data_IF_341895704454
#
_entry.id   IF_341895704454
#
_cell.length_a   1.000
_cell.length_b   1.000
_cell.length_c   1.000
_cell.angle_alpha   90.00
_cell.angle_beta   90.00
_cell.angle_gamma   90.00
#
_symmetry.space_group_name_H-M   'P 1'
#
loop_
_entity.id
_entity.type
_entity.pdbx_description
1 polymer ?
#
# COMPACT_ATOMS: atom_id res chain seq x y z
N UNK A 1 6.27 -12.38 -3.77
CA UNK A 1 5.90 -13.48 -3.16
C UNK A 1 4.61 -12.83 -1.85
N UNK A 2 3.36 -12.97 -1.49
CA UNK A 2 2.61 -12.28 -0.79
C UNK A 2 2.91 -12.73 1.16
N UNK A 3 3.45 -11.62 1.94
CA UNK A 3 3.57 -11.77 2.90
C UNK A 3 3.01 -12.33 4.13
N UNK A 4 1.73 -12.47 3.66
CA UNK A 4 0.76 -13.19 4.74
C UNK A 4 0.18 -14.68 4.67
N UNK A 5 0.81 -14.93 3.26
CA UNK A 5 1.18 -16.07 2.74
C UNK A 5 2.67 -17.12 3.03
N UNK A 6 3.59 -16.51 3.62
CA UNK A 6 4.89 -16.88 3.76
C UNK A 6 4.91 -18.02 5.01
N UNK A 7 5.79 -18.65 4.78
CA UNK A 7 6.35 -19.50 5.70
C UNK A 7 8.04 -18.56 6.84
N UNK A 8 7.87 -18.92 8.19
CA UNK A 8 8.63 -18.15 8.34
C UNK A 8 10.39 -18.41 7.73
N UNK A 9 10.92 -20.26 7.36
CA UNK A 9 11.94 -19.58 6.29
C UNK A 9 12.00 -19.12 5.41
N UNK A 10 10.94 -18.95 4.56
CA UNK A 10 10.82 -17.81 3.47
C UNK A 10 10.93 -16.45 4.10
N UNK A 11 10.66 -16.03 4.96
CA UNK A 11 10.81 -14.91 5.72
C UNK A 11 12.58 -14.93 6.08
N UNK A 12 13.28 -15.66 6.33
CA UNK A 12 14.91 -15.66 6.95
C UNK A 12 15.41 -15.35 5.67
N UNK A 13 14.92 -16.54 4.50
CA UNK A 13 15.58 -15.66 2.80
C UNK A 13 15.07 -14.74 2.38
N UNK A 14 14.17 -14.40 2.09
CA UNK A 14 13.99 -12.66 2.25
C UNK A 14 14.70 -11.75 2.87
N UNK A 15 15.03 -11.97 4.08
CA UNK A 15 16.10 -10.85 4.69
C UNK A 15 17.07 -11.48 4.47
N UNK A 16 17.99 -12.28 4.28
CA UNK A 16 19.46 -13.22 4.08
C UNK A 16 19.59 -12.30 2.43
N UNK A 17 18.90 -12.48 1.38
CA UNK A 17 18.76 -12.24 0.22
C UNK A 17 18.42 -10.39 0.04
N UNK A 18 18.18 -9.89 0.96
CA UNK A 18 17.42 -8.29 1.15
C UNK A 18 17.02 -7.99 -0.37
N UNK A 19 15.30 -9.29 -0.36
CA UNK A 19 14.94 -8.99 -1.21
C UNK A 19 13.68 -7.31 -0.95
N UNK A 20 13.23 -7.09 -2.03
CA UNK A 20 12.49 -5.52 -1.69
C UNK A 20 11.36 -6.40 -1.01
N UNK A 21 11.01 -5.28 -0.06
CA UNK A 21 9.85 -5.60 0.55
C UNK A 21 8.19 -4.37 0.02
N UNK A 22 7.58 -4.63 -0.65
CA UNK A 22 6.68 -3.37 -1.44
C UNK A 22 5.72 -3.53 -0.35
N UNK A 23 4.86 -2.14 0.06
CA UNK A 23 3.84 -1.93 0.35
C UNK A 23 2.53 -1.75 -0.71
N UNK A 24 1.97 -2.10 -1.51
CA UNK A 24 0.68 -1.43 -2.27
C UNK A 24 -0.29 -0.78 -1.52
N UNK A 25 -0.65 0.68 -1.87
CA UNK A 25 -0.81 1.67 -0.88
C UNK A 25 -1.46 2.65 -2.06
N UNK A 26 -3.09 2.72 -1.53
CA UNK A 26 -3.79 3.54 -2.64
C UNK A 26 -5.03 4.19 -1.71
N UNK A 27 -6.33 4.40 -2.02
CA UNK A 27 -7.38 5.13 -0.95
C UNK A 27 -8.73 4.64 -1.88
N UNK A 28 -9.47 4.07 -1.64
CA UNK A 28 -11.11 4.33 -2.20
C UNK A 28 -11.44 5.39 -2.21
N UNK A 29 -11.85 5.90 -3.13
CA UNK A 29 -11.83 7.26 -3.98
C UNK A 29 -12.58 7.20 -5.04
N UNK A 30 -13.42 7.81 -5.19
CA UNK A 30 -14.71 8.31 -6.56
C UNK A 30 -13.85 8.76 -7.75
N UNK A 31 -13.67 7.58 -8.41
CA UNK A 31 -12.95 7.87 -10.05
C UNK A 31 -14.03 8.66 -11.01
N UNK A 32 -15.16 8.67 -10.48
CA UNK A 32 -16.82 9.02 -11.62
C UNK A 32 -17.27 7.27 -11.82
N UNK A 33 -18.17 7.77 -12.63
CA UNK A 33 -19.11 6.44 -13.09
C UNK A 33 -18.37 5.40 -13.85
N UNK A 34 -17.41 5.50 -14.73
CA UNK A 34 -16.50 4.51 -15.47
C UNK A 34 -15.33 3.97 -14.81
N UNK A 35 -14.83 3.98 -13.40
CA UNK A 35 -14.06 3.69 -12.39
C UNK A 35 -14.47 2.88 -11.12
N UNK A 36 -13.90 1.75 -10.88
CA UNK A 36 -13.92 1.26 -9.52
C UNK A 36 -13.24 2.55 -8.41
N UNK A 37 -13.89 2.60 -7.20
CA UNK A 37 -13.79 3.26 -6.20
C UNK A 37 -11.85 2.46 -6.02
N UNK A 38 -11.57 1.43 -6.06
CA UNK A 38 -9.86 0.68 -5.65
C UNK A 38 -9.10 1.21 -6.75
N UNK A 39 -9.75 2.25 -7.71
CA UNK A 39 -8.51 2.12 -8.76
C UNK A 39 -7.16 2.51 -8.86
N UNK A 40 -7.09 3.56 -7.67
CA UNK A 40 -5.78 3.94 -6.85
C UNK A 40 -4.66 2.38 -6.56
N UNK A 41 -5.43 1.41 -5.78
CA UNK A 41 -4.84 0.68 -5.78
C UNK A 41 -5.04 -0.14 -6.58
N UNK A 42 -5.66 -0.39 -7.20
CA UNK A 42 -5.77 -2.14 -8.39
C UNK A 42 -4.47 -1.74 -9.41
N UNK A 43 -4.94 -0.31 -9.82
CA UNK A 43 -3.35 0.07 -10.51
C UNK A 43 -1.78 -0.61 -9.73
N UNK A 44 -1.62 -0.12 -8.32
CA UNK A 44 -0.16 -0.67 -7.81
C UNK A 44 -0.24 -2.38 -8.17
N UNK A 45 -1.75 -2.74 -7.59
CA UNK A 45 -1.48 -4.53 -7.63
C UNK A 45 -1.10 -4.95 -9.42
N UNK A 46 -1.47 -4.23 -9.92
CA UNK A 46 -1.38 -4.82 -11.27
C UNK A 46 -0.18 -4.45 -11.87
N UNK A 47 0.83 -3.25 -11.48
CA UNK A 47 2.18 -2.88 -11.59
C UNK A 47 2.81 -4.56 -11.18
N UNK A 48 2.36 -4.62 -9.79
CA UNK A 48 2.94 -5.55 -8.74
C UNK A 48 3.38 -6.82 -9.74
N UNK A 49 1.78 -7.35 -9.86
CA UNK A 49 1.83 -8.55 -10.53
C UNK A 49 2.70 -9.02 -11.43
N UNK A 50 3.02 -7.83 -12.20
CA UNK A 50 4.05 -8.24 -13.50
C UNK A 50 5.28 -8.22 -12.82
N UNK A 51 5.84 -7.12 -12.14
CA UNK A 51 7.36 -7.09 -11.51
C UNK A 51 7.46 -8.43 -10.75
N UNK A 52 6.41 -8.99 -10.02
CA UNK A 52 6.63 -10.38 -9.22
C UNK A 52 7.65 -11.57 -9.92
N UNK A 53 7.59 -11.78 -11.43
CA UNK A 53 7.17 -12.84 -12.87
C UNK A 53 8.59 -12.24 -12.59
N UNK A 54 9.46 -10.77 -12.74
CA UNK A 54 11.07 -10.56 -13.13
C UNK A 54 12.07 -10.34 -11.92
N UNK A 55 11.55 -10.50 -10.90
CA UNK A 55 12.28 -10.18 -9.63
C UNK A 55 11.96 -10.99 -8.35
N UNK A 56 12.09 -11.21 -7.75
CA UNK A 56 11.68 -11.51 -6.16
C UNK A 56 11.96 -10.31 -5.17
N UNK A 57 10.39 -10.29 -4.59
CA UNK A 57 10.45 -9.63 -3.90
C UNK A 57 9.07 -9.83 -2.80
N UNK A 58 8.99 -9.48 -1.83
CA UNK A 58 7.93 -9.67 -0.88
C UNK A 58 6.69 -8.70 -0.93
N UNK A 59 5.52 -8.90 -1.17
CA UNK A 59 3.92 -8.12 -1.34
C UNK A 59 3.45 -7.92 -0.21
N UNK A 60 3.31 -7.16 0.96
CA UNK A 60 2.62 -7.39 2.05
C UNK A 60 1.19 -6.67 1.10
N UNK A 61 0.50 -7.31 2.83
CA UNK A 61 -0.68 -7.42 2.43
C UNK A 61 -1.38 -5.31 1.98
N UNK A 62 -2.30 -5.34 0.91
CA UNK A 62 -2.81 -4.19 0.27
C UNK A 62 -3.53 -3.10 1.19
N UNK A 63 -3.21 -2.42 1.48
CA UNK A 63 -3.89 -1.26 2.18
C UNK A 63 -4.49 0.17 1.49
N UNK A 64 -6.16 -0.49 1.30
CA UNK A 64 -7.09 0.58 0.95
C UNK A 64 -7.12 2.45 1.40
N UNK A 65 -6.61 2.40 2.42
CA UNK A 65 -7.44 3.26 3.38
C UNK A 65 -6.52 4.69 3.41
N UNK A 66 -6.69 5.66 2.84
CA UNK A 66 -5.82 6.69 2.89
C UNK A 66 -6.78 8.27 3.01
N UNK A 67 -6.49 9.44 2.86
CA UNK A 67 -7.26 10.59 2.94
C UNK A 67 -7.39 10.82 1.63
N UNK A 68 -9.09 10.42 1.24
CA UNK A 68 -9.67 10.67 0.28
C UNK A 68 -9.49 12.52 0.11
N UNK A 69 -9.78 12.97 -1.18
CA UNK A 69 -9.34 14.53 -1.40
C UNK A 69 -11.01 14.65 -1.70
N UNK A 70 -12.54 14.33 -1.84
CA UNK A 70 -13.27 14.96 -2.36
C UNK A 70 -13.18 15.76 -3.41
N UNK A 71 -12.31 15.78 -4.07
CA UNK A 71 -12.12 16.67 -5.36
C UNK A 71 -12.82 16.59 -6.01
N UNK A 72 -13.23 15.21 -6.63
CA UNK A 72 -14.60 15.27 -7.72
C UNK A 72 -16.10 15.04 -7.68
N UNK A 73 -15.98 14.06 -6.56
CA UNK A 73 -17.76 14.17 -5.26
C UNK A 73 -17.34 14.21 -3.80
N UNK A 74 -18.73 14.44 -3.28
CA UNK A 74 -18.60 14.01 -2.06
C UNK A 74 -18.64 12.45 -1.80
N UNK A 75 -18.36 11.36 -0.72
CA UNK A 75 -18.44 10.12 -0.26
C UNK A 75 -20.24 10.02 -0.78
N UNK A 76 -20.54 10.83 0.28
CA UNK A 76 -22.15 10.21 -0.18
C UNK A 76 -22.82 9.99 -1.00
N UNK A 77 -22.93 8.34 -1.49
CA UNK A 77 -23.75 7.25 -2.72
C UNK A 77 -22.58 6.87 -3.48
N UNK A 78 -21.33 7.66 -3.70
CA UNK A 78 -20.35 7.47 -4.35
C UNK A 78 -19.00 6.84 -3.82
N UNK A 79 -18.72 6.27 -2.67
CA UNK A 79 -18.26 5.33 -2.18
C UNK A 79 -16.28 5.86 -1.97
N UNK A 80 -16.43 6.91 -1.95
CA UNK A 80 -15.11 7.75 -1.22
C UNK A 80 -14.87 7.17 0.06
N UNK A 81 -13.80 6.74 1.06
CA UNK A 81 -13.86 6.45 2.39
C UNK A 81 -12.44 7.03 2.72
N UNK A 82 -12.43 8.17 3.69
CA UNK A 82 -11.52 9.00 4.29
C UNK A 82 -11.03 8.47 5.43
N UNK A 83 -9.98 8.24 5.68
CA UNK A 83 -9.34 8.33 7.01
C UNK A 83 -8.06 9.62 7.21
N UNK A 84 -8.24 10.08 8.61
CA UNK A 84 -7.24 11.26 8.63
C UNK A 84 -5.61 10.81 8.73
N UNK A 85 -5.11 11.81 7.96
CA UNK A 85 -3.48 11.83 7.65
C UNK A 85 -3.01 11.50 9.16
N UNK A 86 -3.67 11.99 9.94
CA UNK A 86 -3.00 11.82 11.34
C UNK A 86 -2.72 10.68 12.18
N UNK A 87 -3.80 9.80 11.70
CA UNK A 87 -4.21 8.63 12.26
C UNK A 87 -3.38 7.57 11.36
N UNK A 88 -2.88 7.84 10.10
CA UNK A 88 -2.51 6.94 9.01
C UNK A 88 -0.93 7.35 9.34
N UNK A 89 -0.44 8.82 10.07
CA UNK A 89 0.71 8.59 10.29
C UNK A 89 1.28 7.96 11.19
N UNK A 90 0.32 7.94 11.97
CA UNK A 90 0.90 7.08 13.68
C UNK A 90 0.93 5.35 13.36
N UNK A 91 -0.46 5.38 12.24
CA UNK A 91 -0.19 3.70 12.26
C UNK A 91 0.83 3.26 11.21
N UNK A 92 1.46 3.94 10.29
CA UNK A 92 2.64 3.51 9.36
C UNK A 92 3.91 3.68 10.44
N UNK A 93 4.23 4.35 11.27
CA UNK A 93 5.36 4.62 12.24
C UNK A 93 5.28 3.44 12.88
N UNK A 94 4.24 2.92 13.51
CA UNK A 94 4.39 1.62 14.05
C UNK A 94 4.53 0.20 13.70
N UNK A 95 3.78 0.46 12.35
CA UNK A 95 4.03 -0.76 11.13
C UNK A 95 5.47 -0.92 10.27
N UNK A 96 5.99 0.30 10.32
CA UNK A 96 7.53 0.20 9.76
C UNK A 96 8.47 -0.17 11.23
N UNK A 97 8.48 0.41 12.34
CA UNK A 97 8.98 -0.01 13.43
C UNK A 97 8.79 -1.46 13.65
N UNK A 98 7.69 -1.86 13.15
CA UNK A 98 7.46 -3.75 13.19
C UNK A 98 7.96 -4.47 12.25
N UNK A 99 8.10 -3.67 10.56
CA UNK A 99 9.14 -4.59 9.81
C UNK A 99 10.33 -4.65 10.09
N UNK A 100 10.84 -3.26 10.66
CA UNK A 100 12.31 -3.33 11.04
C UNK A 100 12.70 -4.29 12.21
N UNK A 101 12.06 -4.56 13.03
CA UNK A 101 12.13 -5.30 14.20
C UNK A 101 12.00 -6.98 13.33
N UNK A 102 11.03 -6.69 12.79
CA UNK A 102 11.16 -8.14 11.84
C UNK A 102 12.93 -8.69 11.38
N UNK A 103 13.24 -7.54 10.61
CA UNK A 103 14.28 -7.51 9.97
C UNK A 103 14.79 -6.91 8.64
N UNK A 104 13.70 -6.72 8.11
CA UNK A 104 13.22 -6.06 6.80
C UNK A 104 14.60 -4.38 6.21
N UNK A 105 14.88 -4.44 5.53
CA UNK A 105 16.09 -3.27 5.12
C UNK A 105 15.66 -2.52 3.99
N UNK A 106 15.21 -2.95 3.12
CA UNK A 106 14.71 -2.89 1.92
C UNK A 106 13.14 -2.56 1.61
N UNK A 107 12.94 -1.69 2.21
CA UNK A 107 11.43 -1.27 2.43
C UNK A 107 10.78 -0.13 1.13
N UNK A 108 9.92 -0.49 0.25
CA UNK A 108 9.52 0.43 -0.70
C UNK A 108 7.96 0.81 -0.69
N UNK A 109 7.62 1.66 -0.97
CA UNK A 109 5.87 2.43 -0.87
C UNK A 109 5.51 2.23 -2.27
N UNK A 110 4.75 2.04 -2.74
CA UNK A 110 4.23 2.49 -4.15
C UNK A 110 2.78 2.99 -3.81
N UNK A 111 3.03 4.50 -4.04
CA UNK A 111 1.79 5.12 -3.66
C UNK A 111 1.50 5.44 -5.08
N UNK A 112 -0.04 5.31 -5.40
CA UNK A 112 -0.66 5.58 -6.17
C UNK A 112 -2.05 6.47 -6.00
N UNK A 113 -1.62 7.63 -5.64
CA UNK A 113 -2.81 8.49 -5.56
C UNK A 113 -1.96 10.03 -5.23
N UNK A 114 -3.25 11.26 -5.46
CA UNK A 114 -2.58 12.65 -5.54
C UNK A 114 -1.39 13.27 -5.31
N UNK A 115 -1.03 12.40 -3.96
CA UNK A 115 0.15 13.14 -3.17
C UNK A 115 1.00 11.79 -2.54
N UNK A 116 1.95 11.81 -2.62
CA UNK A 116 3.11 11.20 -1.90
C UNK A 116 3.33 11.56 -0.42
N UNK A 117 2.72 12.69 -0.59
CA UNK A 117 2.91 13.47 1.66
C UNK A 117 1.95 12.66 2.01
N UNK A 118 2.56 12.17 2.85
CA UNK A 118 1.83 11.55 4.28
C UNK A 118 0.56 12.66 5.32
N UNK A 119 1.46 14.01 4.90
CA UNK A 119 0.94 14.67 5.83
C UNK A 119 -0.70 15.64 4.63
N UNK A 120 -0.13 15.45 3.17
CA UNK A 120 -1.69 16.02 2.35
C UNK A 120 -2.14 14.51 2.16
N UNK A 121 -2.05 13.38 2.10
CA UNK A 121 -3.07 12.61 1.95
C UNK A 121 -2.34 11.00 2.45
N UNK A 122 -1.42 10.71 1.49
CA UNK A 122 -0.79 9.47 2.32
C UNK A 122 0.54 9.43 1.80
#
# INVERSE_FOLDING_TARGET
>A
MRYELMRSHQIRQAIDENWPVVLPLGVLEYHAEHLPVGMDTLAVEGCLARLEKEMDLVVLPVFYYGAASFAVAKPERNGSVHVDSAVLRAMAEQMFAGLLRVGFRNLHFFIHHQSENFAAGM
#
